data_IF_697687777857
#
_entry.id   IF_697687777857
#
_cell.length_a   1.000
_cell.length_b   1.000
_cell.length_c   1.000
_cell.angle_alpha   90.00
_cell.angle_beta   90.00
_cell.angle_gamma   90.00
#
_symmetry.space_group_name_H-M   'P 1'
#
loop_
_entity.id
_entity.type
_entity.pdbx_description
1 polymer ?
#
# COMPACT_ATOMS: atom_id res chain seq x y z
N UNK A 1 54.25 50.78 -23.93
CA UNK A 1 55.36 50.92 -23.90
C UNK A 1 56.04 51.81 -22.78
N UNK A 2 56.86 51.59 -22.18
CA UNK A 2 57.38 51.80 -20.57
C UNK A 2 57.26 53.69 -20.58
N UNK A 3 56.86 53.83 -19.64
CA UNK A 3 57.14 54.36 -18.56
C UNK A 3 58.79 55.76 -18.07
N UNK A 4 57.91 56.49 -18.15
CA UNK A 4 59.08 57.78 -17.22
C UNK A 4 59.08 59.84 -17.56
N UNK A 5 59.28 59.94 -16.36
CA UNK A 5 59.50 61.26 -16.26
C UNK A 5 59.07 62.88 -16.33
N UNK A 6 58.98 63.27 -14.84
CA UNK A 6 59.50 64.18 -14.18
C UNK A 6 59.44 65.78 -14.45
N UNK A 7 58.50 66.25 -13.77
CA UNK A 7 59.13 67.88 -13.26
C UNK A 7 59.45 68.92 -13.83
N UNK A 8 59.03 70.28 -14.20
CA UNK A 8 59.55 71.13 -13.66
C UNK A 8 58.86 72.67 -13.94
N UNK A 9 58.28 73.11 -13.04
CA UNK A 9 58.11 74.59 -12.75
C UNK A 9 58.10 75.93 -13.51
N UNK A 10 57.03 76.69 -13.35
CA UNK A 10 57.16 77.90 -13.22
C UNK A 10 55.81 78.55 -13.30
N UNK A 11 55.26 80.13 -12.80
CA UNK A 11 54.42 80.33 -12.32
C UNK A 11 53.69 81.30 -13.60
N UNK A 12 52.42 81.91 -13.05
CA UNK A 12 51.69 82.48 -12.76
C UNK A 12 50.45 83.13 -14.10
N UNK A 13 49.52 83.46 -14.02
CA UNK A 13 48.97 84.27 -14.83
C UNK A 13 47.59 84.29 -14.21
N UNK A 14 46.79 85.28 -13.51
CA UNK A 14 45.04 85.22 -12.66
C UNK A 14 44.58 85.32 -13.67
N UNK A 15 43.32 84.83 -13.56
CA UNK A 15 41.94 85.25 -13.77
C UNK A 15 41.12 84.50 -13.11
N UNK A 16 40.34 85.27 -12.44
CA UNK A 16 39.29 85.23 -11.20
C UNK A 16 38.29 85.12 -12.38
N UNK A 17 36.86 84.43 -12.25
CA UNK A 17 35.47 84.70 -12.08
C UNK A 17 35.05 83.88 -11.04
N UNK A 18 33.80 84.70 -10.40
CA UNK A 18 32.61 84.21 -10.09
C UNK A 18 32.73 83.07 -8.90
N UNK A 19 32.96 84.06 -7.21
CA UNK A 19 31.86 83.32 -6.58
C UNK A 19 30.11 82.63 -7.09
N UNK A 20 30.08 81.60 -6.62
CA UNK A 20 28.47 81.04 -6.09
C UNK A 20 28.55 80.45 -4.70
N UNK A 21 28.16 81.25 -4.17
CA UNK A 21 28.06 80.75 -2.61
C UNK A 21 26.87 80.36 -2.51
N UNK A 22 27.53 78.62 -2.97
CA UNK A 22 26.11 77.43 -2.42
C UNK A 22 26.50 76.70 -0.92
N UNK A 23 25.85 77.47 0.22
CA UNK A 23 25.63 76.69 1.01
C UNK A 23 24.90 75.43 1.15
N UNK A 24 25.97 74.03 0.39
CA UNK A 24 25.30 72.76 1.20
C UNK A 24 25.21 72.35 2.64
N UNK A 25 24.06 72.68 2.70
CA UNK A 25 23.02 72.05 4.32
C UNK A 25 23.25 70.64 3.70
N UNK A 26 24.42 69.98 4.66
CA UNK A 26 24.66 68.46 5.02
C UNK A 26 22.94 68.21 5.31
N UNK A 27 22.17 67.40 4.78
CA UNK A 27 21.32 66.95 5.14
C UNK A 27 21.59 66.12 5.78
N UNK A 28 20.43 66.22 7.22
CA UNK A 28 20.99 65.09 8.15
C UNK A 28 19.99 64.14 7.91
N UNK A 29 20.75 62.90 8.18
CA UNK A 29 20.66 61.83 7.44
C UNK A 29 19.82 61.15 8.63
N UNK A 30 18.65 60.15 7.97
CA UNK A 30 18.05 59.82 9.00
C UNK A 30 18.29 58.78 10.15
N UNK A 31 17.43 58.48 11.22
CA UNK A 31 17.74 57.51 12.17
C UNK A 31 16.92 56.78 12.05
N UNK A 32 17.30 55.86 12.35
CA UNK A 32 16.15 54.86 12.93
C UNK A 32 16.85 53.75 14.23
N UNK A 33 15.89 53.58 14.90
CA UNK A 33 16.26 52.40 16.21
C UNK A 33 15.43 52.10 16.40
N UNK A 34 15.96 50.83 16.53
CA UNK A 34 14.91 50.00 17.04
C UNK A 34 15.23 48.55 18.17
N UNK A 35 14.40 48.68 19.07
CA UNK A 35 15.14 48.21 20.41
C UNK A 35 13.47 47.14 21.01
N UNK A 36 14.10 45.97 21.72
CA UNK A 36 15.34 45.40 21.81
C UNK A 36 16.20 44.75 20.13
N UNK A 37 17.28 44.85 20.64
CA UNK A 37 18.06 44.30 19.31
C UNK A 37 17.69 42.75 18.87
N UNK A 38 17.23 41.90 19.96
CA UNK A 38 16.97 40.73 19.89
C UNK A 38 15.54 40.28 20.92
N UNK A 39 15.00 39.71 19.97
CA UNK A 39 13.57 38.58 21.08
C UNK A 39 14.16 37.20 21.49
N UNK A 40 13.74 37.06 22.48
CA UNK A 40 13.78 36.12 22.84
C UNK A 40 12.73 35.07 23.18
N UNK A 41 11.88 34.45 22.12
CA UNK A 41 10.37 33.82 22.44
C UNK A 41 10.62 32.39 23.47
N UNK A 42 10.05 32.11 24.27
CA UNK A 42 9.74 30.88 24.94
C UNK A 42 9.59 29.32 24.27
N UNK A 43 10.21 28.41 23.88
CA UNK A 43 9.66 27.39 23.31
C UNK A 43 8.65 27.53 23.15
N UNK A 44 7.28 27.28 24.09
CA UNK A 44 6.24 27.16 23.53
C UNK A 44 5.54 27.98 22.56
N UNK A 45 6.32 29.39 22.66
CA UNK A 45 5.67 30.15 21.80
C UNK A 45 5.48 31.63 22.60
N UNK A 46 4.61 32.41 22.25
CA UNK A 46 4.56 33.80 22.66
C UNK A 46 4.55 35.36 21.87
N UNK A 47 4.05 36.42 22.59
CA UNK A 47 4.12 37.79 22.22
C UNK A 47 5.52 38.12 22.87
N UNK A 48 5.89 39.37 22.23
CA UNK A 48 6.88 40.13 22.28
C UNK A 48 6.91 41.35 21.22
N UNK A 49 7.23 42.77 22.23
CA UNK A 49 7.06 44.01 20.99
C UNK A 49 8.59 44.86 20.71
N UNK A 50 8.38 44.93 19.56
CA UNK A 50 9.51 46.33 19.35
C UNK A 50 9.16 47.26 19.16
N UNK A 51 10.12 47.93 19.77
CA UNK A 51 9.96 50.06 19.86
C UNK A 51 10.89 50.43 18.95
N UNK A 52 10.22 51.20 17.68
CA UNK A 52 10.90 51.51 16.65
C UNK A 52 10.94 53.12 16.89
N UNK A 53 12.11 53.90 16.68
CA UNK A 53 12.45 55.59 16.53
C UNK A 53 12.87 55.78 15.57
N UNK A 54 12.37 57.04 14.40
CA UNK A 54 13.06 57.19 13.62
C UNK A 54 12.77 58.83 13.22
N UNK A 55 13.51 59.60 12.65
CA UNK A 55 13.14 61.01 12.00
C UNK A 55 12.62 61.04 10.85
N UNK A 56 12.51 59.58 10.18
CA UNK A 56 12.00 59.82 8.76
C UNK A 56 10.55 59.64 8.70
N UNK A 57 10.39 59.76 7.33
CA UNK A 57 8.64 59.71 7.21
C UNK A 57 7.50 58.56 7.46
N UNK A 58 8.67 57.50 6.68
CA UNK A 58 8.00 56.10 7.14
C UNK A 58 9.16 55.32 7.33
N UNK A 59 8.82 53.88 7.80
CA UNK A 59 9.58 52.73 8.21
C UNK A 59 8.98 51.84 7.72
N UNK A 60 9.82 50.46 7.38
CA UNK A 60 9.38 48.57 7.05
C UNK A 60 9.77 47.81 7.48
N UNK A 61 9.71 46.78 7.57
CA UNK A 61 10.03 45.88 7.68
C UNK A 61 10.45 44.73 6.61
N UNK A 62 11.57 44.20 6.35
CA UNK A 62 11.55 43.72 4.74
C UNK A 62 10.68 42.41 5.20
N UNK A 63 9.96 41.87 4.81
CA UNK A 63 9.05 40.65 5.33
C UNK A 63 10.59 39.44 5.54
N UNK A 64 9.88 38.82 7.20
CA UNK A 64 10.53 38.05 7.25
C UNK A 64 10.34 36.28 6.16
N UNK A 65 11.27 35.41 6.20
CA UNK A 65 11.15 34.23 5.08
C UNK A 65 10.35 33.03 6.42
N UNK A 66 10.37 33.39 7.22
CA UNK A 66 9.99 32.46 8.29
C UNK A 66 8.54 32.50 8.44
N UNK A 67 7.86 31.66 7.99
CA UNK A 67 6.40 31.38 8.55
C UNK A 67 6.17 31.26 10.15
N UNK A 68 6.82 30.83 10.65
CA UNK A 68 6.71 31.02 11.98
C UNK A 68 6.29 32.21 12.91
N UNK A 69 6.88 33.09 12.41
CA UNK A 69 6.99 34.62 12.74
C UNK A 69 5.90 35.50 11.94
N UNK A 70 4.81 35.80 12.83
CA UNK A 70 3.84 36.73 13.07
C UNK A 70 3.83 38.60 13.74
N UNK A 71 4.12 39.20 12.72
CA UNK A 71 4.06 40.63 12.72
C UNK A 71 2.82 41.30 12.72
N UNK A 72 2.06 42.38 13.50
CA UNK A 72 1.43 43.35 14.05
C UNK A 72 0.89 43.89 12.87
N UNK A 73 1.79 44.45 12.18
CA UNK A 73 2.41 45.47 11.13
C UNK A 73 3.94 45.26 10.38
N UNK A 74 3.81 45.82 9.25
CA UNK A 74 5.57 45.14 8.84
C UNK A 74 5.78 46.98 7.91
N UNK A 75 5.10 47.84 8.45
CA UNK A 75 5.23 49.13 7.88
C UNK A 75 4.16 50.16 8.90
N UNK A 76 4.77 51.05 9.15
CA UNK A 76 4.75 52.66 10.02
C UNK A 76 4.90 53.84 9.78
N UNK A 77 3.98 54.92 10.20
CA UNK A 77 4.37 56.38 10.13
C UNK A 77 4.79 57.37 11.22
N UNK A 78 5.36 58.01 11.30
CA UNK A 78 5.74 58.53 12.52
C UNK A 78 6.80 58.45 13.01
N UNK A 79 7.72 59.13 14.64
CA UNK A 79 8.47 59.18 14.81
C UNK A 79 8.48 58.43 16.12
N UNK A 80 7.94 57.35 16.18
CA UNK A 80 7.63 56.37 17.58
C UNK A 80 6.90 55.44 16.78
N UNK A 81 6.91 53.98 17.21
CA UNK A 81 5.95 53.05 16.59
C UNK A 81 6.42 51.60 17.70
N UNK A 82 5.30 50.72 18.07
CA UNK A 82 5.63 49.56 18.23
C UNK A 82 4.79 48.29 17.34
N UNK A 83 5.86 47.37 17.00
CA UNK A 83 5.39 45.99 16.68
C UNK A 83 5.41 45.05 17.50
N UNK A 84 4.14 44.08 17.09
CA UNK A 84 3.88 43.07 18.11
C UNK A 84 4.66 41.90 17.51
N UNK A 85 5.70 40.95 17.65
CA UNK A 85 5.49 40.16 17.14
C UNK A 85 4.82 38.59 17.84
N UNK A 86 4.52 38.08 17.66
CA UNK A 86 3.77 36.80 17.72
C UNK A 86 4.02 35.21 17.07
N UNK A 87 4.27 34.33 17.99
CA UNK A 87 5.15 33.14 17.71
C UNK A 87 4.07 31.86 18.08
N UNK A 88 3.12 31.27 17.54
CA UNK A 88 2.10 30.78 17.71
C UNK A 88 2.63 29.12 17.93
N UNK A 89 3.98 28.36 17.66
CA UNK A 89 3.77 27.43 17.22
C UNK A 89 5.17 27.23 18.53
N UNK A 90 4.91 25.56 19.14
CA UNK A 90 6.46 24.84 19.84
C UNK A 90 6.67 24.82 18.73
N UNK A 91 8.65 24.57 19.01
CA UNK A 91 9.52 23.75 18.61
C UNK A 91 10.09 23.47 19.15
N UNK A 92 10.78 22.09 19.06
CA UNK A 92 12.12 20.92 19.46
C UNK A 92 13.54 21.31 19.05
N UNK A 93 13.75 22.11 18.37
CA UNK A 93 14.98 22.41 17.86
C UNK A 93 15.28 24.52 17.85
N UNK A 94 15.89 24.67 18.46
CA UNK A 94 16.52 26.27 18.49
C UNK A 94 16.25 26.47 16.96
N UNK A 95 15.53 27.88 16.81
CA UNK A 95 15.30 28.38 15.54
C UNK A 95 15.66 29.76 15.73
N UNK A 96 16.04 30.46 14.65
CA UNK A 96 15.88 31.76 14.71
C UNK A 96 15.69 32.51 12.71
N UNK A 97 15.27 33.46 13.22
CA UNK A 97 15.23 34.52 11.71
C UNK A 97 15.58 36.08 12.03
N UNK A 98 15.84 36.63 11.06
CA UNK A 98 16.40 38.17 11.39
C UNK A 98 15.38 38.73 10.69
N UNK A 99 14.60 39.64 11.38
CA UNK A 99 13.62 41.34 10.43
C UNK A 99 14.60 42.52 10.22
N UNK A 100 14.58 42.33 9.21
CA UNK A 100 15.72 43.43 8.39
C UNK A 100 14.66 45.23 8.51
N UNK A 101 14.65 45.71 9.20
CA UNK A 101 14.22 47.64 9.45
C UNK A 101 14.97 48.88 8.83
N UNK A 102 14.14 48.91 8.02
CA UNK A 102 14.51 50.34 6.98
C UNK A 102 13.50 51.70 6.89
N UNK A 103 14.25 52.76 6.91
CA UNK A 103 13.44 54.20 7.30
C UNK A 103 14.58 55.57 6.53
N UNK A 104 14.16 55.77 5.44
CA UNK A 104 14.70 56.80 4.48
C UNK A 104 16.21 56.39 4.35
N UNK A 105 17.37 57.51 4.67
CA UNK A 105 18.51 57.00 4.55
C UNK A 105 18.59 56.29 5.27
N UNK A 106 18.73 55.66 6.83
CA UNK A 106 18.97 55.35 7.42
C UNK A 106 19.65 54.18 7.31
N UNK A 107 20.70 53.85 7.87
CA UNK A 107 20.82 53.11 8.10
C UNK A 107 20.53 51.56 8.50
N UNK A 108 20.25 50.48 7.99
CA UNK A 108 19.30 49.44 8.08
C UNK A 108 19.27 48.73 9.79
N UNK A 109 18.62 48.90 10.46
CA UNK A 109 18.76 47.90 11.63
C UNK A 109 17.74 46.43 11.29
N UNK A 110 19.26 45.28 12.17
CA UNK A 110 18.48 44.09 12.47
C UNK A 110 18.39 43.41 13.61
N UNK A 111 16.74 42.54 13.51
CA UNK A 111 16.41 42.26 14.50
C UNK A 111 16.40 40.61 14.69
N UNK A 112 16.95 40.66 15.79
CA UNK A 112 16.95 38.50 15.75
C UNK A 112 16.08 38.21 16.62
N UNK A 113 15.00 37.29 16.18
CA UNK A 113 13.92 36.97 16.68
C UNK A 113 14.34 35.17 16.89
N UNK A 114 14.55 35.53 18.32
CA UNK A 114 15.40 33.29 18.57
C UNK A 114 14.07 32.44 19.51
N UNK A 115 13.51 31.32 18.92
CA UNK A 115 13.09 30.36 19.59
C UNK A 115 13.61 29.36 20.15
N UNK A 116 13.77 29.04 21.36
CA UNK A 116 14.29 27.95 22.28
C UNK A 116 13.63 26.68 22.18
N UNK A 117 14.81 25.46 21.92
CA UNK A 117 13.64 24.49 21.60
C UNK A 117 13.31 23.71 22.59
N UNK A 118 11.90 23.35 22.98
CA UNK A 118 11.13 22.81 24.29
C UNK A 118 11.59 21.55 24.50
N UNK A 119 12.42 21.37 25.83
CA UNK A 119 12.77 20.73 26.87
C UNK A 119 12.26 20.02 26.79
N UNK A 120 12.42 18.09 26.25
CA UNK A 120 11.72 17.13 26.20
C UNK A 120 11.55 16.53 27.01
N UNK A 121 10.69 16.64 27.76
CA UNK A 121 10.45 15.82 29.58
C UNK A 121 10.20 14.55 29.34
N UNK A 122 10.25 13.85 28.21
CA UNK A 122 9.53 12.49 28.47
C UNK A 122 10.27 11.83 27.20
N UNK A 123 10.75 10.65 27.22
CA UNK A 123 11.11 9.63 26.31
C UNK A 123 9.68 9.14 25.54
N UNK A 124 9.92 8.87 24.15
CA UNK A 124 8.90 7.81 23.31
C UNK A 124 9.55 7.49 22.79
N UNK A 125 9.82 5.78 22.37
CA UNK A 125 10.58 4.93 21.60
C UNK A 125 9.32 3.80 21.60
N UNK A 126 10.24 3.30 20.17
CA UNK A 126 10.33 1.67 19.51
C UNK A 126 10.84 0.92 19.66
N UNK A 127 10.68 -0.65 19.84
CA UNK A 127 11.44 -1.58 19.76
C UNK A 127 12.00 -1.36 18.16
N UNK A 128 11.37 -1.14 17.00
CA UNK A 128 11.81 -1.02 15.86
C UNK A 128 12.21 0.65 14.94
N UNK A 129 12.58 1.03 14.01
CA UNK A 129 12.06 1.69 13.45
C UNK A 129 11.73 1.48 12.21
N UNK A 130 11.72 0.18 11.72
CA UNK A 130 11.13 -0.64 10.37
C UNK A 130 10.33 -2.00 10.89
N UNK A 131 9.19 -2.12 9.83
CA UNK A 131 8.47 -3.56 9.30
C UNK A 131 8.04 -3.54 7.92
N UNK A 132 9.18 -4.87 7.56
CA UNK A 132 9.06 -5.49 6.40
C UNK A 132 7.99 -6.39 5.99
N UNK A 133 6.66 -5.91 4.99
CA UNK A 133 5.81 -7.18 5.00
C UNK A 133 5.92 -7.79 3.30
N UNK A 134 5.60 -8.81 3.10
CA UNK A 134 4.84 -9.54 1.83
C UNK A 134 4.00 -8.45 1.50
N UNK A 135 3.94 -8.90 -0.35
CA UNK A 135 2.65 -8.30 -0.72
C UNK A 135 1.48 -8.92 -0.13
N UNK A 136 1.27 -9.39 0.34
CA UNK A 136 -0.09 -10.24 1.14
C UNK A 136 -0.45 -9.31 2.72
N UNK A 137 -1.90 -9.56 2.82
CA UNK A 137 -1.91 -9.04 3.93
C UNK A 137 -1.53 -9.75 5.47
N UNK A 138 -0.95 -8.85 6.01
CA UNK A 138 -0.59 -9.39 7.33
C UNK A 138 -0.48 -8.46 8.57
N UNK A 139 0.22 -8.88 9.66
CA UNK A 139 0.10 -8.39 10.53
C UNK A 139 1.46 -8.18 11.50
N UNK A 140 2.18 -7.51 12.41
CA UNK A 140 3.10 -7.47 12.86
C UNK A 140 3.09 -6.52 14.23
N UNK A 141 3.88 -6.83 15.46
CA UNK A 141 3.57 -6.36 16.99
C UNK A 141 5.15 -5.02 16.66
N UNK A 142 4.77 -3.77 17.38
CA UNK A 142 5.58 -3.08 17.71
C UNK A 142 5.36 -2.73 19.24
N UNK A 143 6.33 -2.35 19.64
CA UNK A 143 6.50 -2.04 21.25
C UNK A 143 6.69 -0.91 21.78
N UNK A 144 5.78 -0.08 22.13
CA UNK A 144 6.03 1.52 22.36
C UNK A 144 6.20 1.66 24.14
N UNK A 145 7.18 2.45 24.28
CA UNK A 145 8.06 2.56 25.69
C UNK A 145 7.73 3.81 25.39
N UNK A 146 7.42 4.53 27.00
CA UNK A 146 7.48 5.76 27.32
C UNK A 146 7.17 6.45 28.41
N UNK A 147 7.52 7.65 28.90
CA UNK A 147 6.70 8.18 30.29
C UNK A 147 5.67 9.14 30.34
N UNK A 148 5.24 9.59 29.07
CA UNK A 148 4.21 10.35 28.79
C UNK A 148 3.21 9.93 28.73
N UNK A 149 2.09 11.18 29.43
CA UNK A 149 0.75 10.47 30.00
C UNK A 149 -0.31 10.58 29.05
N UNK A 150 0.09 10.52 27.61
CA UNK A 150 -0.78 10.49 26.54
C UNK A 150 0.38 10.33 25.25
N UNK A 151 -0.02 9.51 24.55
CA UNK A 151 0.49 9.28 23.19
C UNK A 151 -0.50 8.99 21.70
N UNK A 152 -0.52 9.44 20.87
CA UNK A 152 -1.17 9.13 19.78
C UNK A 152 -0.21 8.44 18.75
N UNK A 153 -0.59 7.42 17.55
CA UNK A 153 -0.08 6.81 16.73
C UNK A 153 -1.35 7.16 15.41
N UNK A 154 -0.31 7.88 13.99
CA UNK A 154 -1.11 7.91 13.22
C UNK A 154 -0.60 7.18 12.02
N UNK A 155 -1.26 6.23 11.21
CA UNK A 155 -0.93 5.68 10.37
C UNK A 155 -0.71 6.80 8.80
N UNK A 156 0.39 6.66 8.03
CA UNK A 156 0.09 8.21 6.97
C UNK A 156 -0.37 7.24 5.61
N UNK A 157 -0.65 5.78 5.64
CA UNK A 157 -1.52 5.08 4.82
C UNK A 157 -2.84 4.53 5.37
N UNK A 158 -4.07 4.43 4.29
CA UNK A 158 -5.02 3.86 4.57
C UNK A 158 -5.05 2.11 4.61
N UNK A 159 -3.93 2.08 3.61
CA UNK A 159 -3.88 0.05 3.51
C UNK A 159 -3.00 0.10 5.28
N UNK A 160 -2.54 0.84 6.33
CA UNK A 160 -2.13 0.56 7.55
C UNK A 160 -3.28 0.90 8.76
N UNK A 161 -3.54 0.09 9.52
CA UNK A 161 -4.54 0.15 10.55
C UNK A 161 -3.54 -0.61 11.91
N UNK A 162 -4.05 -0.01 13.12
CA UNK A 162 -3.55 -0.42 14.15
C UNK A 162 -4.71 -1.30 15.14
N UNK A 163 -4.47 -2.07 15.91
CA UNK A 163 -5.02 -2.54 16.99
C UNK A 163 -5.64 -1.57 18.09
N UNK A 164 -4.79 -0.57 18.34
CA UNK A 164 -5.12 0.92 18.63
C UNK A 164 -4.13 2.20 18.65
N UNK A 165 -4.87 3.44 18.57
CA UNK A 165 -4.18 4.71 18.30
C UNK A 165 -4.02 5.51 18.70
N UNK A 166 -3.94 5.69 20.71
CA UNK A 166 -3.48 6.05 21.48
C UNK A 166 -3.49 5.20 23.14
N UNK A 167 -2.07 5.48 23.47
CA UNK A 167 -2.16 4.93 25.03
C UNK A 167 -1.17 6.00 25.69
N UNK A 168 -0.77 5.36 27.25
CA UNK A 168 -0.67 6.26 28.36
C UNK A 168 0.93 5.33 28.43
N UNK A 169 1.49 6.42 29.85
CA UNK A 169 2.59 5.84 30.54
C UNK A 169 2.97 4.37 30.87
N UNK A 170 4.56 3.95 30.30
CA UNK A 170 4.59 2.76 30.27
C UNK A 170 5.02 1.75 28.79
N UNK A 171 4.54 0.63 28.89
CA UNK A 171 4.91 -0.22 27.70
C UNK A 171 3.41 -0.70 27.23
N UNK A 172 3.75 -0.86 25.77
CA UNK A 172 2.33 -0.73 25.26
C UNK A 172 2.92 -1.86 23.98
N UNK A 173 2.03 -2.71 23.29
CA UNK A 173 1.95 -3.47 23.00
C UNK A 173 1.29 -3.25 21.51
N UNK A 174 1.55 -2.56 20.16
CA UNK A 174 0.45 -2.23 19.16
C UNK A 174 0.77 -3.14 17.66
N UNK A 175 -0.60 -3.91 17.62
CA UNK A 175 -0.25 -4.57 16.23
C UNK A 175 -0.52 -3.65 15.17
N UNK A 176 0.51 -3.69 14.38
CA UNK A 176 0.28 -3.09 12.91
C UNK A 176 -0.22 -4.07 11.47
N UNK A 177 -1.41 -3.58 11.09
CA UNK A 177 -1.64 -4.09 10.20
C UNK A 177 -1.85 -3.86 8.86
N UNK A 178 -1.28 -4.27 8.02
CA UNK A 178 -1.35 -3.85 6.49
C UNK A 178 -2.32 -5.17 5.70
N UNK A 179 -3.12 -3.72 4.94
CA UNK A 179 -3.97 -4.88 3.66
C UNK A 179 -3.27 -5.34 2.49
N UNK A 180 -3.73 -6.10 1.63
CA UNK A 180 -2.77 -6.60 0.52
C UNK A 180 -2.27 -5.16 -0.50
N UNK A 181 -1.03 -5.32 -0.89
CA UNK A 181 -0.60 -4.60 -2.27
C UNK A 181 -0.83 -5.04 -3.15
N UNK A 182 -1.82 -4.82 -4.00
CA UNK A 182 -2.54 -5.33 -5.70
C UNK A 182 -1.54 -5.05 -6.43
N UNK A 183 -0.50 -4.19 -6.23
CA UNK A 183 0.37 -3.28 -7.33
C UNK A 183 1.45 -4.02 -7.31
N UNK A 184 1.89 -4.12 -9.10
CA UNK A 184 3.68 -4.18 -8.87
C UNK A 184 4.70 -3.63 -9.01
N UNK A 185 4.53 -2.46 -7.60
CA UNK A 185 5.60 -1.84 -7.41
C UNK A 185 5.54 -1.71 -5.94
N UNK A 186 7.08 -1.78 -5.41
CA UNK A 186 7.06 -1.80 -3.81
C UNK A 186 6.24 -0.43 -3.48
N UNK A 187 5.42 -0.42 -1.96
CA UNK A 187 4.76 0.59 -1.23
C UNK A 187 5.24 0.94 0.36
N UNK A 188 5.39 2.56 0.36
CA UNK A 188 5.53 2.12 1.95
C UNK A 188 5.19 3.53 2.85
N UNK A 189 5.01 3.44 3.51
CA UNK A 189 4.61 5.03 4.11
C UNK A 189 4.84 4.69 6.35
N UNK A 190 4.77 6.14 6.77
CA UNK A 190 5.42 6.25 7.65
C UNK A 190 4.14 6.00 9.10
N UNK A 191 4.04 5.17 10.10
CA UNK A 191 3.74 5.14 11.08
C UNK A 191 4.43 6.15 12.19
N UNK A 192 3.31 7.25 12.39
CA UNK A 192 4.18 8.34 13.24
C UNK A 192 3.38 8.06 14.50
N UNK A 193 4.41 8.30 15.79
CA UNK A 193 3.78 8.21 17.26
C UNK A 193 4.55 9.27 17.92
N UNK A 194 3.62 9.91 18.33
CA UNK A 194 3.46 11.88 18.63
C UNK A 194 2.77 11.70 20.37
N UNK A 195 3.38 12.58 21.03
CA UNK A 195 3.34 13.47 21.89
C UNK A 195 3.56 14.61 22.11
N UNK A 196 3.11 15.27 23.45
CA UNK A 196 3.45 16.32 23.69
C UNK A 196 4.60 16.23 24.82
N UNK A 197 5.93 17.03 24.23
CA UNK A 197 6.87 17.67 24.95
C UNK A 197 7.80 16.05 24.82
N UNK A 198 7.57 15.44 24.09
CA UNK A 198 8.53 14.07 23.39
C UNK A 198 8.68 14.32 22.56
N UNK A 199 10.28 13.47 22.15
CA UNK A 199 10.09 13.28 20.40
C UNK A 199 9.10 12.20 19.71
N UNK A 200 9.22 12.87 18.59
CA UNK A 200 8.54 11.93 17.96
C UNK A 200 8.84 10.67 17.64
N UNK A 201 8.39 9.05 17.20
CA UNK A 201 9.02 8.21 16.88
C UNK A 201 8.20 7.70 15.34
N UNK A 202 9.64 7.33 14.54
CA UNK A 202 8.43 7.12 13.31
C UNK A 202 8.92 5.30 13.11
N UNK A 203 7.84 4.50 12.95
CA UNK A 203 8.38 3.06 12.13
C UNK A 203 7.71 3.44 10.90
N UNK A 204 9.04 3.06 9.75
CA UNK A 204 8.76 2.68 8.26
C UNK A 204 8.12 1.59 7.97
N UNK A 205 6.92 1.57 7.09
CA UNK A 205 6.05 0.56 6.66
C UNK A 205 6.95 0.19 5.56
N UNK A 206 7.48 -0.76 5.21
CA UNK A 206 7.87 -1.41 3.62
C UNK A 206 6.61 -2.50 3.52
N UNK A 207 6.20 -2.73 2.52
CA UNK A 207 5.38 -4.11 1.70
C UNK A 207 5.73 -4.07 0.33
N UNK A 208 6.41 -4.96 -0.31
CA UNK A 208 6.42 -5.66 -1.41
C UNK A 208 5.58 -5.65 -2.13
N UNK A 209 5.91 -5.97 -3.69
CA UNK A 209 5.28 -5.43 -4.77
C UNK A 209 4.18 -7.16 -5.05
N UNK A 210 3.30 -6.89 -5.65
CA UNK A 210 2.99 -8.42 -5.87
C UNK A 210 3.68 -8.57 -7.69
N UNK A 211 3.83 -10.25 -7.79
CA UNK A 211 4.34 -10.27 -9.08
C UNK A 211 3.65 -9.87 -10.10
N UNK A 212 2.21 -9.93 -10.15
CA UNK A 212 1.49 -9.87 -10.72
C UNK A 212 0.44 -8.94 -10.52
N UNK A 213 0.03 -8.16 -11.68
CA UNK A 213 -1.36 -7.02 -11.53
C UNK A 213 -2.43 -7.84 -10.78
N UNK A 214 -3.45 -7.23 -10.03
CA UNK A 214 -4.65 -7.93 -9.62
C UNK A 214 -5.46 -7.60 -10.88
N UNK A 215 -6.05 -9.26 -11.14
CA UNK A 215 -7.28 -9.49 -11.77
C UNK A 215 -8.66 -9.20 -11.34
N UNK A 216 -8.94 -8.71 -9.74
CA UNK A 216 -9.96 -8.54 -9.41
C UNK A 216 -10.55 -7.22 -9.62
N UNK A 217 -10.67 -6.44 -11.17
CA UNK A 217 -11.07 -5.24 -11.34
C UNK A 217 -12.51 -4.84 -10.96
N UNK A 218 -13.27 -6.01 -11.34
CA UNK A 218 -14.88 -5.64 -11.07
C UNK A 218 -15.18 -6.05 -9.77
N UNK A 219 -14.96 -6.58 -8.44
CA UNK A 219 -15.68 -6.90 -7.49
C UNK A 219 -17.58 -6.71 -7.40
N UNK A 220 -18.20 -7.51 -7.12
CA UNK A 220 -19.62 -7.07 -6.84
C UNK A 220 -19.51 -7.44 -5.62
N UNK A 221 -20.91 -7.15 -4.73
CA UNK A 221 -21.55 -7.15 -3.67
C UNK A 221 -21.88 -8.73 -3.21
N UNK A 222 -21.75 -9.43 -2.57
CA UNK A 222 -22.26 -10.89 -2.35
C UNK A 222 -23.81 -11.09 -3.03
N UNK A 223 -23.58 -12.02 -3.85
CA UNK A 223 -25.33 -12.50 -4.22
C UNK A 223 -25.52 -13.98 -4.23
N UNK A 224 -26.74 -14.05 -3.00
CA UNK A 224 -26.87 -15.42 -2.71
C UNK A 224 -28.17 -16.57 -3.71
N UNK A 225 -28.51 -15.60 -5.32
CA UNK A 225 -29.47 -15.91 -5.81
C UNK A 225 -28.64 -17.33 -6.94
N UNK A 226 -29.90 -18.44 -6.40
CA UNK A 226 -29.38 -20.00 -7.24
C UNK A 226 -28.09 -20.00 -5.90
N UNK A 227 -27.71 -19.78 -5.04
CA UNK A 227 -26.90 -20.50 -4.20
C UNK A 227 -27.01 -20.98 -2.76
N UNK A 228 -28.06 -21.83 -2.64
CA UNK A 228 -28.69 -21.65 -1.64
C UNK A 228 -28.16 -22.84 -1.10
N UNK A 229 -27.54 -23.72 -1.64
CA UNK A 229 -27.19 -25.33 -0.82
C UNK A 229 -25.55 -25.02 -0.59
N UNK A 230 -25.31 -25.96 0.62
CA UNK A 230 -24.30 -25.70 1.12
C UNK A 230 -23.26 -27.04 0.82
N UNK A 231 -21.93 -27.36 1.26
CA UNK A 231 -21.04 -28.18 0.25
C UNK A 231 -21.62 -29.51 0.83
N UNK A 232 -22.41 -29.94 1.89
CA UNK A 232 -22.55 -31.22 2.14
C UNK A 232 -24.19 -31.56 1.39
N UNK A 233 -24.58 -30.44 0.94
CA UNK A 233 -25.87 -30.32 0.83
C UNK A 233 -26.01 -30.94 -1.12
N UNK A 234 -24.82 -29.96 -1.48
CA UNK A 234 -24.19 -30.35 -3.16
C UNK A 234 -23.89 -31.70 -2.78
N UNK A 235 -22.66 -32.46 -1.77
CA UNK A 235 -22.00 -33.82 -1.91
C UNK A 235 -23.45 -34.70 -2.09
N UNK A 236 -24.51 -34.36 -1.08
CA UNK A 236 -25.51 -35.26 -1.42
C UNK A 236 -26.72 -35.36 -2.53
N UNK A 237 -26.50 -34.46 -3.15
CA UNK A 237 -27.11 -34.16 -4.21
C UNK A 237 -26.64 -34.71 -6.07
N UNK A 238 -25.14 -34.96 -5.83
CA UNK A 238 -24.19 -35.57 -6.37
C UNK A 238 -24.24 -36.92 -6.05
N UNK A 239 -24.36 -37.79 -7.47
CA UNK A 239 -24.89 -39.28 -7.35
C UNK A 239 -23.71 -39.84 -8.14
N UNK A 240 -23.31 -39.32 -9.09
CA UNK A 240 -22.45 -40.04 -9.97
C UNK A 240 -21.75 -39.25 -10.95
N UNK A 241 -20.47 -38.97 -10.95
CA UNK A 241 -20.11 -38.28 -11.70
C UNK A 241 -19.12 -38.82 -12.87
N UNK A 242 -19.02 -38.08 -13.95
CA UNK A 242 -17.87 -38.13 -14.86
C UNK A 242 -16.79 -37.24 -15.14
N UNK A 243 -15.25 -37.58 -15.57
CA UNK A 243 -14.43 -36.67 -15.62
C UNK A 243 -14.02 -36.60 -17.14
N UNK A 244 -14.14 -35.40 -17.80
CA UNK A 244 -13.99 -35.20 -19.21
C UNK A 244 -12.53 -34.97 -19.62
N UNK A 245 -11.40 -36.18 -19.20
CA UNK A 245 -10.00 -36.39 -18.64
C UNK A 245 -10.00 -36.31 -20.49
N UNK A 246 -8.51 -35.61 -20.40
CA UNK A 246 -7.57 -35.59 -21.53
C UNK A 246 -8.35 -34.60 -23.08
N UNK A 247 -9.11 -33.84 -22.36
CA UNK A 247 -9.29 -32.67 -23.03
C UNK A 247 -8.64 -31.53 -23.02
N UNK A 248 -9.41 -30.75 -21.79
CA UNK A 248 -8.96 -29.04 -21.77
C UNK A 248 -7.76 -28.83 -20.95
N UNK A 249 -7.37 -30.25 -19.99
CA UNK A 249 -6.34 -30.11 -19.48
C UNK A 249 -4.93 -30.32 -20.53
N UNK A 250 -5.47 -30.93 -21.66
CA UNK A 250 -4.51 -31.34 -22.76
C UNK A 250 -3.44 -30.42 -23.14
N UNK A 251 -2.17 -30.70 -23.03
CA UNK A 251 -1.13 -29.50 -22.94
C UNK A 251 -0.76 -29.86 -24.96
N UNK A 252 -0.62 -28.63 -25.33
CA UNK A 252 -0.36 -28.61 -26.65
C UNK A 252 -2.05 -27.97 -27.64
N UNK A 253 -3.29 -28.01 -26.84
CA UNK A 253 -4.39 -27.67 -27.22
C UNK A 253 -5.35 -28.84 -27.15
N UNK A 254 -7.00 -28.15 -27.08
CA UNK A 254 -8.16 -29.30 -26.24
C UNK A 254 -8.13 -30.69 -27.21
N UNK A 255 -7.48 -30.37 -28.32
CA UNK A 255 -7.42 -31.97 -28.83
C UNK A 255 -6.07 -32.72 -29.14
N UNK A 256 -5.19 -31.79 -28.69
CA UNK A 256 -3.94 -32.70 -28.28
C UNK A 256 -3.77 -34.25 -28.01
N UNK A 257 -4.91 -34.61 -26.93
CA UNK A 257 -4.20 -35.55 -26.57
C UNK A 257 -5.51 -36.94 -27.08
N UNK A 258 -6.00 -36.66 -28.06
CA UNK A 258 -6.32 -37.41 -28.86
C UNK A 258 -8.31 -37.42 -28.88
N UNK A 259 -8.88 -36.39 -27.82
CA UNK A 259 -10.22 -36.27 -27.82
C UNK A 259 -10.69 -35.14 -28.71
N UNK A 260 -11.84 -35.36 -29.07
CA UNK A 260 -12.62 -34.21 -30.49
C UNK A 260 -12.79 -32.80 -29.25
N UNK A 261 -13.01 -31.67 -29.71
CA UNK A 261 -13.52 -30.67 -28.72
C UNK A 261 -15.13 -31.31 -28.11
N UNK A 262 -15.07 -30.58 -26.60
CA UNK A 262 -16.68 -31.51 -25.70
C UNK A 262 -17.50 -30.48 -26.80
N UNK A 263 -18.32 -31.21 -26.82
CA UNK A 263 -19.64 -30.90 -27.70
C UNK A 263 -21.03 -30.83 -26.90
N UNK A 264 -22.05 -29.84 -26.97
CA UNK A 264 -23.23 -30.41 -26.15
C UNK A 264 -23.54 -31.37 -26.35
N UNK A 265 -23.78 -32.90 -28.00
CA UNK A 265 -24.46 -34.06 -27.79
C UNK A 265 -23.52 -34.81 -27.09
N UNK A 266 -22.05 -34.81 -26.48
CA UNK A 266 -21.86 -35.30 -25.59
C UNK A 266 -22.31 -34.94 -23.68
N UNK A 267 -22.24 -33.74 -23.70
CA UNK A 267 -23.27 -33.48 -22.08
C UNK A 267 -24.34 -34.36 -22.61
N UNK A 268 -25.15 -34.12 -23.22
CA UNK A 268 -26.22 -34.57 -23.30
C UNK A 268 -26.68 -36.58 -23.30
N UNK A 269 -25.52 -36.91 -23.56
CA UNK A 269 -25.36 -38.29 -23.92
C UNK A 269 -25.14 -38.51 -22.26
N UNK A 270 -24.03 -37.79 -21.40
CA UNK A 270 -23.42 -38.01 -20.20
C UNK A 270 -24.87 -38.13 -19.24
N UNK A 271 -25.59 -37.25 -19.23
CA UNK A 271 -27.13 -36.68 -18.54
C UNK A 271 -27.51 -38.11 -18.96
N UNK A 272 -28.09 -38.35 -20.32
CA UNK A 272 -28.51 -39.59 -20.42
C UNK A 272 -28.32 -41.21 -19.86
N UNK A 273 -27.44 -40.72 -19.87
CA UNK A 273 -26.58 -42.11 -18.99
C UNK A 273 -26.54 -42.00 -17.65
N UNK A 274 -26.67 -41.47 -17.02
CA UNK A 274 -27.76 -41.36 -15.58
C UNK A 274 -26.61 -40.40 -14.48
N UNK A 275 -25.12 -40.08 -15.11
CA UNK A 275 -24.54 -39.39 -14.62
C UNK A 275 -25.19 -37.46 -14.40
N UNK A 276 -24.91 -37.20 -13.09
CA UNK A 276 -25.62 -35.96 -12.51
C UNK A 276 -24.90 -34.72 -11.88
N UNK A 277 -22.98 -35.31 -12.38
CA UNK A 277 -22.14 -34.04 -12.34
C UNK A 277 -20.97 -34.56 -13.26
N UNK A 278 -20.31 -33.60 -14.25
CA UNK A 278 -19.01 -33.45 -14.39
C UNK A 278 -18.28 -32.77 -13.92
N UNK A 279 -16.29 -33.77 -13.79
CA UNK A 279 -15.66 -32.91 -13.48
C UNK A 279 -14.95 -32.34 -14.66
N UNK A 280 -14.09 -30.97 -14.75
CA UNK A 280 -13.65 -30.76 -16.48
C UNK A 280 -11.98 -30.49 -15.51
N UNK A 281 -10.87 -31.08 -16.00
CA UNK A 281 -9.87 -31.16 -15.74
C UNK A 281 -9.51 -30.15 -16.67
N UNK A 282 -8.63 -29.13 -16.56
CA UNK A 282 -8.02 -27.67 -17.31
C UNK A 282 -6.83 -27.08 -16.98
N UNK A 283 -6.32 -27.00 -18.31
CA UNK A 283 -5.08 -26.44 -18.44
C UNK A 283 -5.04 -24.58 -18.69
N UNK A 284 -4.30 -23.76 -18.06
CA UNK A 284 -4.62 -22.43 -17.85
C UNK A 284 -3.19 -21.97 -18.64
N UNK A 285 -2.02 -22.33 -17.86
CA UNK A 285 -0.58 -22.05 -17.99
C UNK A 285 -0.34 -21.66 -19.48
N UNK A 286 -0.89 -22.65 -19.93
CA UNK A 286 -0.12 -22.82 -21.92
C UNK A 286 -1.09 -21.57 -22.52
N UNK A 287 -1.87 -20.72 -21.84
CA UNK A 287 -3.14 -20.21 -22.82
C UNK A 287 -2.92 -19.00 -21.92
N UNK A 288 -1.50 -18.43 -21.19
CA UNK A 288 -1.34 -16.97 -20.82
C UNK A 288 -0.22 -16.78 -21.69
N UNK A 289 -1.26 -15.50 -22.43
CA UNK A 289 -0.42 -14.67 -23.30
C UNK A 289 0.28 -13.90 -23.21
N UNK A 290 0.07 -13.41 -22.18
CA UNK A 290 1.43 -12.20 -21.78
C UNK A 290 1.77 -12.76 -19.82
N UNK A 291 3.14 -13.41 -19.81
CA UNK A 291 3.73 -14.09 -19.00
C UNK A 291 4.00 -12.89 -18.02
N UNK A 292 4.42 -11.80 -18.29
CA UNK A 292 4.40 -10.48 -17.37
C UNK A 292 3.53 -9.85 -16.55
N UNK A 293 2.40 -10.02 -16.96
CA UNK A 293 1.38 -10.25 -16.16
C UNK A 293 0.14 -11.38 -15.69
N UNK A 294 0.79 -12.34 -16.19
CA UNK A 294 0.11 -13.40 -16.19
C UNK A 294 -1.80 -13.53 -16.93
N UNK A 295 -1.84 -12.69 -18.07
CA UNK A 295 -3.27 -12.67 -18.55
C UNK A 295 -3.15 -13.91 -19.20
N UNK A 296 -4.63 -14.63 -18.98
CA UNK A 296 -4.96 -15.86 -19.46
C UNK A 296 -5.47 -15.23 -21.10
N UNK A 297 -5.49 -15.90 -21.85
CA UNK A 297 -6.40 -15.76 -23.26
C UNK A 297 -7.65 -15.58 -23.13
N UNK A 298 -8.44 -14.30 -23.47
CA UNK A 298 -9.80 -14.28 -23.72
C UNK A 298 -10.39 -15.60 -24.49
N UNK A 299 -9.99 -15.49 -25.03
CA UNK A 299 -10.58 -16.82 -25.88
C UNK A 299 -10.68 -18.05 -25.23
N UNK A 300 -9.69 -18.36 -24.54
CA UNK A 300 -9.55 -20.00 -23.78
C UNK A 300 -10.59 -19.99 -22.69
N UNK A 301 -10.74 -18.88 -21.72
CA UNK A 301 -11.70 -18.60 -20.84
C UNK A 301 -13.15 -18.67 -21.51
N UNK A 302 -13.56 -18.20 -22.14
CA UNK A 302 -14.79 -17.75 -23.30
C UNK A 302 -15.26 -19.43 -23.64
N UNK A 303 -13.97 -20.02 -24.32
CA UNK A 303 -14.31 -21.71 -24.94
C UNK A 303 -14.18 -22.30 -23.35
N UNK A 304 -13.71 -22.17 -22.06
CA UNK A 304 -13.79 -23.25 -20.90
C UNK A 304 -15.41 -22.41 -20.61
N UNK A 305 -15.86 -21.61 -20.49
CA UNK A 305 -17.29 -20.75 -20.39
C UNK A 305 -18.19 -22.05 -20.81
N UNK A 306 -18.41 -21.62 -22.15
CA UNK A 306 -18.65 -22.61 -23.33
C UNK A 306 -19.20 -23.75 -22.93
N UNK A 307 -17.92 -24.61 -22.23
CA UNK A 307 -18.13 -26.11 -21.87
C UNK A 307 -18.93 -26.27 -20.78
N UNK A 308 -18.67 -25.47 -19.33
CA UNK A 308 -19.68 -24.94 -18.19
C UNK A 308 -20.83 -25.17 -18.60
N UNK A 309 -21.11 -23.99 -19.50
CA UNK A 309 -22.39 -24.05 -20.38
C UNK A 309 -23.12 -24.94 -20.10
N UNK A 310 -22.85 -25.68 -21.44
CA UNK A 310 -23.35 -26.86 -22.01
C UNK A 310 -23.78 -27.94 -20.78
N UNK A 311 -22.83 -28.11 -19.75
CA UNK A 311 -22.90 -28.64 -18.13
C UNK A 311 -24.30 -28.19 -17.83
N UNK A 312 -24.01 -26.83 -17.38
CA UNK A 312 -24.73 -26.43 -16.42
C UNK A 312 -26.37 -26.04 -16.91
N UNK A 313 -26.48 -25.77 -18.40
CA UNK A 313 -27.87 -25.89 -19.13
C UNK A 313 -28.51 -27.28 -19.08
N UNK A 314 -27.65 -28.63 -18.90
CA UNK A 314 -28.30 -29.63 -18.82
C UNK A 314 -28.25 -30.38 -17.38
N UNK A 315 -28.41 -29.51 -16.60
CA UNK A 315 -28.92 -29.52 -15.24
C UNK A 315 -27.63 -30.51 -14.47
N UNK A 316 -26.28 -30.52 -14.52
CA UNK A 316 -25.41 -31.10 -13.96
C UNK A 316 -24.61 -30.05 -13.32
N UNK A 317 -23.60 -30.86 -12.21
CA UNK A 317 -22.90 -30.41 -11.45
C UNK A 317 -21.40 -29.96 -11.98
N UNK A 318 -20.85 -28.81 -11.88
CA UNK A 318 -19.51 -28.94 -12.35
C UNK A 318 -18.55 -29.03 -11.55
N UNK A 319 -17.16 -29.82 -11.57
CA UNK A 319 -16.07 -29.40 -10.68
C UNK A 319 -15.12 -28.80 -11.74
N UNK A 320 -14.45 -27.60 -11.91
CA UNK A 320 -13.75 -27.00 -12.75
C UNK A 320 -12.41 -26.82 -11.85
N UNK A 321 -11.18 -27.31 -12.75
CA UNK A 321 -10.19 -27.14 -11.91
C UNK A 321 -9.10 -26.29 -12.99
N UNK A 322 -7.50 -25.71 -11.99
CA UNK A 322 -6.71 -25.98 -12.72
C UNK A 322 -5.94 -27.23 -12.23
N UNK A 323 -5.58 -27.64 -13.28
CA UNK A 323 -5.26 -29.71 -13.27
C UNK A 323 -3.64 -29.64 -13.07
N UNK A 324 -2.97 -30.56 -13.80
CA UNK A 324 -1.60 -30.42 -13.75
C UNK A 324 -0.96 -29.67 -14.35
N UNK A 325 -1.81 -28.94 -15.97
CA UNK A 325 -1.34 -27.86 -16.01
C UNK A 325 0.38 -27.64 -16.50
N UNK A 326 1.17 -28.30 -16.69
CA UNK A 326 2.50 -28.38 -16.60
C UNK A 326 3.43 -28.55 -16.21
N UNK A 327 2.46 -28.41 -14.71
CA UNK A 327 3.09 -28.73 -13.35
C UNK A 327 4.00 -27.67 -12.31
N UNK A 328 3.25 -26.49 -12.77
CA UNK A 328 3.84 -25.28 -12.03
C UNK A 328 3.21 -25.27 -10.82
N UNK A 329 2.19 -26.02 -10.80
CA UNK A 329 1.93 -25.74 -8.78
C UNK A 329 2.36 -27.38 -8.45
N UNK A 330 1.57 -28.54 -9.23
CA UNK A 330 1.83 -29.75 -8.79
C UNK A 330 3.23 -30.04 -8.06
N UNK A 331 4.32 -29.89 -9.06
CA UNK A 331 5.44 -30.52 -9.02
C UNK A 331 6.12 -29.46 -7.78
N UNK A 332 5.43 -28.45 -7.29
CA UNK A 332 6.21 -27.11 -6.49
C UNK A 332 5.79 -26.77 -5.60
N UNK A 333 5.55 -28.03 -4.92
CA UNK A 333 5.04 -27.23 -3.02
C UNK A 333 6.32 -27.23 -2.15
N UNK A 334 6.98 -26.29 -2.59
CA UNK A 334 8.55 -26.24 -2.08
C UNK A 334 8.40 -24.90 -1.53
N UNK A 335 9.30 -24.09 -0.65
CA UNK A 335 9.09 -22.85 -0.10
C UNK A 335 10.06 -22.24 -1.07
N UNK A 336 10.94 -22.73 -1.76
CA UNK A 336 11.61 -21.77 -2.87
C UNK A 336 10.00 -21.23 -3.95
N UNK A 337 9.29 -21.99 -4.35
CA UNK A 337 7.88 -21.64 -5.33
C UNK A 337 6.92 -21.08 -4.51
N UNK A 338 6.74 -21.15 -3.58
CA UNK A 338 5.88 -20.52 -2.72
C UNK A 338 5.32 -19.40 -3.13
N UNK A 339 6.11 -18.18 -3.05
CA UNK A 339 5.98 -17.05 -3.70
C UNK A 339 5.45 -16.51 -4.96
N UNK A 340 5.99 -17.37 -6.10
CA UNK A 340 5.88 -17.32 -7.22
C UNK A 340 4.49 -18.00 -7.50
N UNK A 341 4.61 -19.23 -7.33
CA UNK A 341 3.13 -20.20 -7.00
C UNK A 341 1.85 -19.50 -6.48
N UNK A 342 1.94 -18.51 -5.42
CA UNK A 342 0.59 -18.13 -4.91
C UNK A 342 0.17 -16.73 -5.60
N UNK A 343 1.66 -15.87 -5.97
CA UNK A 343 1.04 -15.34 -7.38
C UNK A 343 0.20 -15.56 -8.47
N UNK A 344 0.74 -16.65 -8.99
CA UNK A 344 -0.14 -17.02 -10.37
C UNK A 344 -1.57 -17.91 -9.57
N UNK A 345 -1.22 -18.28 -8.67
CA UNK A 345 -3.04 -18.82 -7.95
C UNK A 345 -3.70 -17.66 -7.76
N UNK A 346 -3.35 -16.73 -7.50
CA UNK A 346 -4.11 -15.45 -7.43
C UNK A 346 -4.53 -15.04 -9.02
N UNK A 347 -3.52 -14.53 -9.61
CA UNK A 347 -3.72 -13.92 -11.05
C UNK A 347 -4.69 -14.70 -11.94
N UNK A 348 -4.45 -16.66 -11.49
CA UNK A 348 -4.99 -17.15 -12.52
C UNK A 348 -6.84 -17.09 -12.15
N UNK A 349 -7.25 -17.19 -10.81
CA UNK A 349 -8.49 -17.41 -10.37
C UNK A 349 -9.14 -16.51 -9.91
N UNK A 350 -8.60 -15.20 -9.95
CA UNK A 350 -9.41 -14.13 -10.07
C UNK A 350 -9.59 -13.52 -11.45
N UNK A 351 -9.35 -13.76 -12.81
CA UNK A 351 -9.75 -14.42 -14.13
C UNK A 351 -10.69 -15.69 -14.02
N UNK A 352 -10.52 -16.13 -13.53
CA UNK A 352 -11.17 -17.85 -14.07
C UNK A 352 -12.56 -17.17 -13.02
N UNK A 353 -12.78 -16.58 -11.55
CA UNK A 353 -13.78 -16.49 -11.33
C UNK A 353 -14.54 -15.22 -11.16
N UNK A 354 -14.03 -14.34 -11.93
CA UNK A 354 -14.66 -12.89 -12.22
C UNK A 354 -15.39 -13.71 -13.64
N UNK A 355 -14.71 -14.51 -14.21
CA UNK A 355 -15.50 -14.75 -15.89
C UNK A 355 -16.53 -15.88 -15.44
N UNK A 356 -16.75 -16.49 -14.87
CA UNK A 356 -17.53 -17.74 -14.34
C UNK A 356 -18.34 -17.26 -13.19
N UNK A 357 -18.95 -15.90 -12.99
CA UNK A 357 -18.96 -15.65 -11.68
C UNK A 357 -20.50 -16.07 -11.51
N UNK A 358 -21.34 -16.21 -12.79
CA UNK A 358 -22.52 -15.63 -12.82
C UNK A 358 -23.29 -17.08 -12.96
N UNK A 359 -22.37 -18.20 -12.92
CA UNK A 359 -22.99 -19.46 -12.71
C UNK A 359 -23.85 -19.68 -10.84
N UNK A 360 -25.45 -20.61 -11.34
CA UNK A 360 -25.19 -20.82 -9.92
C UNK A 360 -24.33 -21.89 -9.26
N UNK A 361 -24.99 -22.88 -8.17
CA UNK A 361 -24.49 -23.26 -7.43
C UNK A 361 -24.18 -24.38 -8.44
N UNK A 362 -24.65 -24.83 -9.46
CA UNK A 362 -24.01 -26.00 -10.40
C UNK A 362 -22.34 -26.19 -10.18
N UNK A 363 -22.06 -25.05 -10.58
CA UNK A 363 -20.31 -24.49 -10.92
C UNK A 363 -19.62 -24.84 -9.28
N UNK A 364 -18.95 -25.41 -9.11
CA UNK A 364 -17.78 -25.62 -7.97
C UNK A 364 -16.45 -25.44 -8.52
N UNK A 365 -15.67 -24.86 -8.03
CA UNK A 365 -14.00 -24.79 -8.27
C UNK A 365 -13.52 -25.23 -7.36
N UNK A 366 -12.41 -25.89 -7.95
CA UNK A 366 -11.53 -27.09 -7.39
C UNK A 366 -9.91 -26.55 -7.51
N UNK A 367 -9.51 -26.09 -6.89
CA UNK A 367 -7.96 -25.71 -6.42
C UNK A 367 -6.97 -25.90 -6.83
N UNK A 368 -7.13 -27.21 -7.21
CA UNK A 368 -5.49 -27.85 -7.79
C UNK A 368 -6.05 -29.24 -8.28
N UNK A 369 -5.21 -30.23 -8.66
CA UNK A 369 -5.41 -31.29 -8.91
C UNK A 369 -5.00 -32.53 -7.96
N UNK A 370 -3.35 -32.86 -8.38
CA UNK A 370 -2.82 -33.82 -7.26
C UNK A 370 -1.27 -32.95 -7.01
N UNK A 371 -1.58 -32.08 -5.96
CA UNK A 371 -0.17 -31.74 -5.39
C UNK A 371 0.89 -32.39 -4.60
N UNK A 372 1.70 -32.69 -5.14
CA UNK A 372 2.91 -33.07 -4.47
C UNK A 372 3.34 -33.18 -3.21
N UNK A 373 2.91 -33.78 -2.45
CA UNK A 373 3.03 -33.29 -1.03
C UNK A 373 3.97 -34.87 -0.45
N UNK A 374 4.97 -34.21 0.51
CA UNK A 374 5.26 -35.90 1.43
C UNK A 374 5.41 -35.70 2.70
N UNK A 375 5.46 -34.19 3.30
CA UNK A 375 5.75 -34.04 4.55
C UNK A 375 5.17 -32.86 4.94
N UNK A 376 5.22 -32.21 6.30
CA UNK A 376 4.23 -31.11 7.05
C UNK A 376 4.70 -29.95 6.28
N UNK A 377 6.13 -29.73 5.91
CA UNK A 377 6.91 -28.45 5.21
C UNK A 377 5.77 -28.15 3.92
N UNK A 378 6.05 -29.13 3.28
CA UNK A 378 5.16 -28.77 1.67
C UNK A 378 4.44 -29.16 1.92
N UNK A 379 3.36 -29.36 3.20
CA UNK A 379 1.79 -29.33 3.25
C UNK A 379 1.35 -28.05 3.78
N UNK A 380 2.25 -27.21 4.56
CA UNK A 380 2.15 -25.47 4.57
C UNK A 380 2.17 -24.52 3.78
N UNK A 381 3.01 -25.52 2.81
CA UNK A 381 3.09 -24.42 1.61
C UNK A 381 2.03 -24.95 0.33
N UNK A 382 1.08 -26.17 0.61
CA UNK A 382 0.22 -26.22 -0.16
C UNK A 382 -1.46 -25.41 0.21
N UNK A 383 -1.64 -25.70 1.77
CA UNK A 383 -2.30 -25.17 2.59
C UNK A 383 -2.21 -24.25 1.85
N UNK A 384 -1.18 -23.19 1.89
CA UNK A 384 -0.76 -21.85 1.46
C UNK A 384 -1.76 -20.85 -0.07
N UNK A 385 -1.30 -22.30 -1.14
CA UNK A 385 -2.00 -22.54 -1.93
C UNK A 385 -3.58 -22.19 -2.26
N UNK A 386 -3.94 -22.96 -1.65
CA UNK A 386 -5.30 -23.70 -1.91
C UNK A 386 -5.88 -22.21 -0.82
N UNK A 387 -5.58 -21.29 -0.01
CA UNK A 387 -5.51 -20.46 1.18
C UNK A 387 -5.84 -19.60 -0.18
N UNK A 388 -5.04 -19.12 -0.84
CA UNK A 388 -4.48 -17.89 -1.69
C UNK A 388 -6.09 -17.70 -2.76
N UNK A 389 -6.09 -19.56 -3.28
CA UNK A 389 -7.07 -19.94 -4.13
C UNK A 389 -8.77 -19.32 -3.50
N UNK A 390 -9.05 -19.63 -2.07
CA UNK A 390 -9.91 -19.21 -1.71
C UNK A 390 -10.26 -17.74 -1.96
N UNK A 391 -9.09 -16.95 -1.08
CA UNK A 391 -9.27 -15.47 -0.99
C UNK A 391 -9.27 -14.96 -2.50
N UNK A 392 -8.53 -15.49 -3.50
CA UNK A 392 -9.06 -14.78 -4.78
C UNK A 392 -10.35 -15.52 -5.28
N UNK A 393 -11.11 -16.06 -4.89
CA UNK A 393 -12.63 -16.78 -5.93
C UNK A 393 -13.45 -15.76 -5.08
N UNK A 394 -13.21 -15.41 -3.85
CA UNK A 394 -14.08 -15.11 -2.29
C UNK A 394 -13.86 -13.02 -2.96
N UNK A 395 -12.74 -12.56 -3.08
CA UNK A 395 -12.28 -11.55 -3.35
C UNK A 395 -13.41 -11.02 -4.75
N UNK A 396 -13.79 -11.74 -5.19
CA UNK A 396 -14.55 -11.31 -6.80
C UNK A 396 -16.16 -10.83 -6.35
N UNK A 397 -16.58 -11.65 -5.36
CA UNK A 397 -17.67 -11.05 -4.94
C UNK A 397 -18.58 -11.86 -5.62
N UNK A 398 -20.52 -11.65 -5.72
CA UNK A 398 -21.49 -12.04 -6.64
C UNK A 398 -21.74 -13.11 -5.56
N UNK A 399 -21.88 -14.57 -6.84
CA UNK A 399 -22.21 -15.41 -6.43
C UNK A 399 -21.02 -16.19 -6.07
N UNK A 400 -19.72 -16.09 -6.03
CA UNK A 400 -18.27 -16.63 -6.23
C UNK A 400 -18.53 -16.24 -4.03
N UNK A 401 -18.90 -15.29 -3.27
CA UNK A 401 -19.32 -14.91 -2.13
C UNK A 401 -19.47 -16.57 -1.41
N UNK A 402 -20.48 -17.13 -2.16
CA UNK A 402 -21.37 -18.59 -1.60
C UNK A 402 -20.67 -19.97 -2.34
N UNK A 403 -20.01 -19.79 -4.05
CA UNK A 403 -19.61 -21.30 -4.57
C UNK A 403 -18.69 -21.75 -3.67
N UNK A 404 -19.63 -23.30 -3.53
CA UNK A 404 -18.79 -24.62 -3.01
C UNK A 404 -17.28 -24.26 -3.86
N UNK A 405 -16.25 -24.12 -2.78
CA UNK A 405 -14.87 -24.60 -3.02
C UNK A 405 -14.13 -26.21 -2.58
N UNK A 406 -13.39 -27.03 -3.49
CA UNK A 406 -13.50 -28.08 -3.88
C UNK A 406 -11.38 -28.06 -3.25
N UNK A 407 -11.33 -28.62 -2.26
CA UNK A 407 -9.51 -28.36 -1.39
C UNK A 407 -9.09 -30.29 -1.89
N UNK A 408 -7.94 -29.98 -2.53
CA UNK A 408 -7.36 -31.41 -2.67
C UNK A 408 -6.40 -31.89 -1.15
N UNK A 409 -6.98 -32.80 -1.21
CA UNK A 409 -5.44 -33.60 -0.40
C UNK A 409 -3.82 -33.68 -0.69
N UNK A 410 -2.86 -33.34 -0.54
CA UNK A 410 -1.43 -34.29 -0.78
C UNK A 410 -1.32 -35.23 -1.87
N UNK A 411 -1.27 -35.07 -3.10
CA UNK A 411 -0.93 -35.82 -3.94
C UNK A 411 -2.50 -36.63 -4.73
N UNK A 412 -3.71 -36.20 -3.69
CA UNK A 412 -5.36 -36.69 -3.92
C UNK A 412 -5.23 -37.56 -2.96
N UNK A 413 -3.86 -38.10 -2.22
CA UNK A 413 -4.03 -39.70 -1.31
C UNK A 413 -4.54 -39.47 -0.23
N UNK A 414 -5.62 -40.45 -0.36
CA UNK A 414 -6.28 -40.65 1.09
C UNK A 414 -5.39 -41.27 2.45
N UNK A 415 -4.27 -41.35 2.40
CA UNK A 415 -3.57 -41.70 3.72
C UNK A 415 -2.63 -40.73 3.77
N UNK A 416 -1.88 -40.11 2.83
CA UNK A 416 -1.32 -38.66 2.97
C UNK A 416 -2.53 -37.70 3.48
N UNK A 417 -3.34 -37.63 3.02
CA UNK A 417 -4.38 -36.60 3.35
C UNK A 417 -4.86 -37.07 4.75
N UNK A 418 -5.12 -38.14 5.50
CA UNK A 418 -5.40 -38.11 7.02
C UNK A 418 -4.29 -37.66 7.55
N UNK A 419 -3.04 -38.20 7.12
CA UNK A 419 -1.74 -38.03 8.04
C UNK A 419 -1.04 -36.61 8.03
N UNK A 420 -1.29 -35.93 6.92
CA UNK A 420 -0.69 -34.84 6.95
C UNK A 420 -1.82 -33.59 6.46
N UNK A 421 -2.72 -33.75 6.58
CA UNK A 421 -3.88 -32.63 6.22
C UNK A 421 -4.72 -32.20 7.48
N UNK A 422 -3.76 -31.85 8.96
CA UNK A 422 -4.63 -31.68 10.05
C UNK A 422 -5.69 -30.36 10.25
N UNK A 423 -5.59 -29.42 9.27
CA UNK A 423 -6.30 -28.71 9.26
C UNK A 423 -6.95 -27.90 7.62
N UNK A 424 -8.23 -27.56 7.64
CA UNK A 424 -8.27 -26.89 6.59
C UNK A 424 -7.82 -25.33 6.47
N UNK A 425 -7.88 -24.77 5.03
CA UNK A 425 -7.71 -23.17 4.74
C UNK A 425 -9.37 -22.69 5.35
N UNK A 426 -8.92 -21.04 5.92
CA UNK A 426 -10.08 -20.23 6.47
C UNK A 426 -10.71 -20.01 5.33
N UNK A 427 -12.05 -20.06 5.11
CA UNK A 427 -12.95 -19.41 4.53
C UNK A 427 -14.07 -18.71 5.41
N UNK A 428 -14.26 -17.13 4.73
CA UNK A 428 -14.89 -16.28 5.51
C UNK A 428 -16.43 -17.19 5.81
N UNK A 429 -16.70 -17.83 4.72
CA UNK A 429 -18.30 -18.61 4.62
C UNK A 429 -18.67 -19.91 5.46
N UNK A 430 -19.02 -20.02 5.96
CA UNK A 430 -19.17 -21.43 6.73
C UNK A 430 -19.94 -22.33 5.81
N UNK A 431 -19.15 -23.94 5.68
CA UNK A 431 -19.84 -25.22 5.13
C UNK A 431 -19.80 -24.39 3.53
N UNK A 432 -18.76 -24.47 2.80
CA UNK A 432 -18.80 -23.90 1.31
C UNK A 432 -17.32 -24.40 1.26
N UNK A 433 -16.73 -25.60 1.86
CA UNK A 433 -15.50 -26.16 1.50
C UNK A 433 -16.04 -27.61 0.79
N UNK A 434 -15.15 -27.86 -0.04
CA UNK A 434 -15.30 -29.89 0.03
C UNK A 434 -13.64 -30.32 0.01
N UNK A 435 -13.67 -31.64 0.93
CA UNK A 435 -12.08 -32.02 0.35
C UNK A 435 -12.31 -33.35 -1.02
N UNK A 436 -11.27 -33.22 -1.67
CA UNK A 436 -11.53 -34.16 -2.52
C UNK A 436 -10.07 -34.88 -2.95
N UNK A 437 -10.32 -36.39 -2.79
CA UNK A 437 -9.08 -37.20 -2.81
C UNK A 437 -9.30 -38.07 -3.91
N UNK A 438 -8.57 -38.77 -4.99
CA UNK A 438 -8.73 -39.59 -5.88
C UNK A 438 -8.39 -41.38 -5.43
N UNK A 439 -8.72 -42.22 -6.30
CA UNK A 439 -8.66 -43.79 -5.33
C UNK A 439 -8.33 -44.43 -7.12
N UNK A 440 -6.93 -45.00 -7.13
CA UNK A 440 -7.11 -46.19 -7.92
C UNK A 440 -6.49 -47.22 -7.56
N UNK A 441 -6.17 -47.92 -6.59
CA UNK A 441 -5.80 -48.90 -6.08
C UNK A 441 -6.74 -49.69 -5.99
N UNK A 442 -6.57 -51.46 -6.66
CA UNK A 442 -4.86 -51.40 -6.15
C UNK A 442 -4.02 -50.98 -7.66
N UNK A 443 -3.18 -50.32 -8.12
CA UNK A 443 -2.83 -49.64 -9.08
C UNK A 443 -2.42 -50.62 -10.37
N UNK A 444 -1.83 -51.80 -9.92
CA UNK A 444 -1.49 -52.64 -10.96
C UNK A 444 -2.59 -53.88 -11.64
N UNK A 445 -3.57 -53.47 -11.01
CA UNK A 445 -5.04 -54.20 -11.87
C UNK A 445 -5.55 -53.27 -13.10
#
# INVERSE_FOLDING_TARGET
>A
MRLKGNRWLLLALLTMPTWLAGCEKSKDQNTLLVSPAKLEIPSAGGTDSLTIETNAANWKISSSTASWIQLSHNFGKGPKDIVVVTVNTQTTTKRSDTLVFTAGDATPVKVIITQEAAQLAYTLTTNTSQLNFSNAEDSATITITTNVPQWDITPQADWITCSRNQGEAGTTEVKVYVTDNPLTQNRSADLIISAANAPTAVVKIMQEASLYPSYNTSPLPPDASGMGRNAQQIATAIKIGWNIGNTLEAIGGETAWGNPKVSEDLIALIKASGFNAVRIPCSWNQYVIDQETAQIDPLWIDRVKEVVQYCVDAGLYVILNIHWDGGWLENNCTVQKQKENNAKQKAFWEQIATHLRDFDEHLLFASANEPNVDNAEQMNVLLSYHQTFINAVRATGGKNSYRVLVIQGPSTDIEKTYNLMKKLPKDKITNRMMIEIHYYTPWNF
#
